data_IF_280783985594
#
_entry.id   IF_280783985594
#
_cell.length_a   1.000
_cell.length_b   1.000
_cell.length_c   1.000
_cell.angle_alpha   90.00
_cell.angle_beta   90.00
_cell.angle_gamma   90.00
#
_symmetry.space_group_name_H-M   'P 1'
#
loop_
_entity.id
_entity.type
_entity.pdbx_description
1 polymer ?
#
# COMPACT_ATOMS: atom_id res chain seq x y z
N UNK A 1 -0.40 -1.44 -7.29
CA UNK A 1 1.44 -1.62 -7.27
C UNK A 1 2.08 -1.88 -5.72
N UNK A 2 0.95 -1.44 -4.96
CA UNK A 2 1.51 -1.68 -3.54
C UNK A 2 1.39 -3.07 -3.16
N UNK A 3 0.50 -3.62 -3.19
CA UNK A 3 0.04 -5.38 -3.53
C UNK A 3 1.39 -6.17 -4.43
N UNK A 4 1.41 -5.95 -5.17
CA UNK A 4 2.57 -6.51 -6.39
C UNK A 4 4.07 -6.15 -5.52
N UNK A 5 3.84 -4.62 -5.07
CA UNK A 5 5.41 -4.72 -4.31
C UNK A 5 5.54 -5.60 -2.70
N UNK A 6 4.58 -5.87 -2.34
CA UNK A 6 4.16 -6.98 -1.12
C UNK A 6 4.70 -8.35 -1.28
N UNK A 7 4.13 -8.29 -2.82
CA UNK A 7 4.51 -9.71 -3.16
C UNK A 7 5.98 -10.47 -3.77
N UNK A 8 6.10 -9.23 -4.67
CA UNK A 8 7.69 -9.09 -4.90
C UNK A 8 8.91 -9.32 -3.35
N UNK A 9 8.50 -8.57 -2.55
CA UNK A 9 8.82 -8.29 -0.80
C UNK A 9 9.59 -9.62 -0.71
N UNK A 10 7.93 -10.54 -0.93
CA UNK A 10 7.86 -12.25 -0.23
C UNK A 10 8.50 -13.20 -1.18
N UNK A 11 8.69 -13.08 -2.38
CA UNK A 11 9.40 -13.55 -3.29
C UNK A 11 10.77 -13.74 -3.36
N UNK A 12 11.43 -12.20 -2.81
CA UNK A 12 12.86 -12.01 -3.16
C UNK A 12 12.90 -11.35 -4.50
N UNK A 13 12.05 -10.35 -4.94
CA UNK A 13 12.39 -9.52 -6.33
C UNK A 13 12.81 -10.20 -7.27
N UNK A 14 12.54 -11.64 -7.70
CA UNK A 14 12.83 -12.34 -8.85
C UNK A 14 11.56 -11.55 -10.00
N UNK A 15 12.61 -12.23 -11.00
CA UNK A 15 12.21 -11.36 -12.30
C UNK A 15 11.43 -12.55 -13.06
N UNK A 16 11.49 -13.75 -12.92
CA UNK A 16 9.82 -14.70 -13.24
C UNK A 16 9.33 -15.44 -12.19
N UNK A 17 8.15 -15.25 -11.57
CA UNK A 17 7.53 -15.76 -10.71
C UNK A 17 6.00 -16.93 -11.47
N UNK A 18 6.65 -18.35 -11.33
CA UNK A 18 6.22 -19.05 -11.39
C UNK A 18 5.12 -19.49 -10.82
N UNK A 19 3.75 -18.48 -10.95
CA UNK A 19 2.94 -18.38 -10.50
C UNK A 19 1.46 -18.37 -11.16
N UNK A 20 0.56 -19.70 -10.95
CA UNK A 20 -0.63 -20.24 -11.37
C UNK A 20 -1.58 -18.27 -11.48
N UNK A 21 -2.53 -18.05 -12.31
CA UNK A 21 -3.47 -17.26 -12.29
C UNK A 21 -4.03 -16.96 -10.42
N UNK A 22 -4.72 -18.16 -10.49
CA UNK A 22 -5.58 -18.54 -8.88
C UNK A 22 -4.41 -18.17 -7.89
N UNK A 23 -3.32 -18.28 -7.35
CA UNK A 23 -2.38 -18.55 -6.81
C UNK A 23 -2.40 -16.78 -7.06
N UNK A 24 -2.16 -16.10 -7.55
CA UNK A 24 -1.81 -14.58 -7.54
C UNK A 24 -3.20 -13.93 -7.31
N UNK A 25 -3.99 -14.61 -7.49
CA UNK A 25 -5.30 -13.61 -6.80
C UNK A 25 -5.31 -14.03 -5.28
N UNK A 26 -5.15 -15.28 -5.05
CA UNK A 26 -5.27 -15.40 -3.65
C UNK A 26 -4.42 -14.60 -3.01
N UNK A 27 -3.13 -14.54 -3.29
CA UNK A 27 -1.80 -13.41 -2.62
C UNK A 27 -2.67 -11.97 -2.69
N UNK A 28 -3.00 -11.77 -3.87
CA UNK A 28 -3.66 -10.23 -4.04
C UNK A 28 -4.85 -10.26 -2.88
N UNK A 29 -5.39 -11.01 -2.64
CA UNK A 29 -6.75 -11.04 -1.62
C UNK A 29 -6.35 -11.35 -0.63
N UNK A 30 -5.37 -11.67 -0.01
CA UNK A 30 -4.99 -12.09 1.16
C UNK A 30 -3.56 -10.38 1.81
N UNK A 31 -3.12 -9.66 0.65
CA UNK A 31 -2.28 -8.32 1.33
C UNK A 31 -3.53 -7.28 1.53
N UNK A 32 -3.84 -7.29 0.13
CA UNK A 32 -5.77 -6.49 0.40
C UNK A 32 -6.37 -6.47 1.90
N UNK A 33 -6.61 -7.26 1.91
CA UNK A 33 -6.93 -7.99 3.28
C UNK A 33 -6.26 -7.51 4.17
N UNK A 34 -5.18 -7.43 4.56
CA UNK A 34 -4.31 -7.28 5.88
C UNK A 34 -3.89 -5.65 5.47
N UNK A 35 -3.93 -4.72 4.35
CA UNK A 35 -4.12 -3.49 4.29
C UNK A 35 -5.52 -2.73 4.80
N UNK A 36 -6.38 -3.11 4.47
CA UNK A 36 -7.56 -3.23 4.74
C UNK A 36 -7.47 -3.66 6.38
N UNK A 37 -7.19 -4.06 7.10
CA UNK A 37 -7.13 -4.47 8.65
C UNK A 37 -6.20 -3.28 9.37
N UNK A 38 -5.13 -3.11 8.80
CA UNK A 38 -4.19 -2.31 9.28
C UNK A 38 -5.26 -0.57 9.15
N UNK A 39 -5.94 -0.47 8.36
CA UNK A 39 -6.63 0.68 7.69
C UNK A 39 -7.51 0.52 8.82
N UNK A 40 -8.37 -0.18 9.00
CA UNK A 40 -9.96 -0.07 10.21
C UNK A 40 -8.76 0.06 11.34
N UNK A 41 -8.01 -0.77 11.92
CA UNK A 41 -7.09 -0.30 13.40
C UNK A 41 -6.76 1.19 13.54
N UNK A 42 -6.32 1.90 12.07
CA UNK A 42 -6.01 3.14 12.37
C UNK A 42 -6.95 4.23 12.31
N UNK A 43 -7.82 3.53 11.39
CA UNK A 43 -8.98 4.30 11.76
C UNK A 43 -9.61 4.38 12.96
N UNK A 44 -10.05 3.74 13.68
CA UNK A 44 -10.50 3.18 15.01
C UNK A 44 -9.51 4.17 16.15
N UNK A 45 -8.16 4.61 15.79
CA UNK A 45 -6.98 5.46 16.41
C UNK A 45 -7.21 6.99 16.35
N UNK A 46 -7.64 6.92 15.26
CA UNK A 46 -7.88 8.62 14.50
C UNK A 46 -9.02 9.30 14.10
N UNK A 47 -10.17 8.91 14.31
CA UNK A 47 -11.31 9.17 14.03
C UNK A 47 -11.69 9.62 12.74
N UNK A 48 -11.00 8.86 11.88
CA UNK A 48 -12.09 8.95 10.29
C UNK A 48 -11.30 10.39 9.70
N UNK A 49 -9.91 11.00 10.00
CA UNK A 49 -9.51 11.67 9.84
C UNK A 49 -9.49 12.12 8.45
N UNK A 50 -9.69 10.94 7.48
CA UNK A 50 -9.09 10.70 5.93
C UNK A 50 -10.20 11.92 5.08
N UNK A 51 -11.25 11.45 6.18
CA UNK A 51 -12.14 11.91 5.06
C UNK A 51 -12.20 13.73 5.06
N UNK A 52 -11.75 14.52 5.84
CA UNK A 52 -11.65 15.53 5.72
C UNK A 52 -10.33 15.93 5.04
N UNK A 53 -9.50 14.73 4.20
CA UNK A 53 -8.27 15.71 3.80
C UNK A 53 -8.60 15.49 2.25
N UNK A 54 -8.00 16.78 1.36
CA UNK A 54 -7.95 16.76 0.13
C UNK A 54 -7.46 15.27 -0.79
N UNK A 55 -7.61 15.22 -1.96
CA UNK A 55 -7.19 14.27 -2.66
C UNK A 55 -5.62 14.94 -3.11
N UNK A 56 -5.08 15.70 -3.28
CA UNK A 56 -4.17 16.21 -2.95
C UNK A 56 -3.19 15.53 -2.03
N UNK A 57 -3.47 15.54 -0.99
CA UNK A 57 -2.92 15.27 -0.24
C UNK A 57 -2.49 13.85 0.62
N UNK A 58 -3.47 12.68 -0.35
CA UNK A 58 -3.12 11.91 -0.78
C UNK A 58 -1.77 11.19 -1.22
N UNK A 59 -2.11 11.89 -2.38
CA UNK A 59 -0.85 11.98 -3.22
C UNK A 59 0.43 12.34 -2.98
N UNK A 60 0.70 13.54 -2.05
CA UNK A 60 1.83 13.63 -1.36
C UNK A 60 2.13 12.67 -0.51
N UNK A 61 1.06 11.78 0.18
CA UNK A 61 1.69 10.84 0.99
C UNK A 61 2.03 9.57 0.48
N UNK A 62 1.29 9.22 -0.82
CA UNK A 62 1.81 8.05 -1.16
C UNK A 62 3.16 8.16 -2.17
N UNK A 63 3.87 9.63 -2.31
CA UNK A 63 4.68 9.85 -3.24
C UNK A 63 6.23 10.32 -1.71
N UNK A 64 5.41 10.16 -0.61
CA UNK A 64 6.66 9.97 0.53
C UNK A 64 6.89 8.72 0.71
N UNK A 65 5.84 7.83 0.63
CA UNK A 65 6.01 6.85 1.19
C UNK A 65 6.70 6.04 -0.04
N UNK A 66 6.51 5.99 -1.07
CA UNK A 66 7.60 5.89 -2.24
C UNK A 66 9.07 6.18 -2.00
N UNK A 67 9.21 7.40 -1.61
CA UNK A 67 10.29 8.07 -1.40
C UNK A 67 11.20 7.59 -0.25
N UNK A 68 10.18 7.28 0.16
CA UNK A 68 10.99 6.18 1.97
C UNK A 68 11.13 4.46 1.51
N UNK A 69 10.23 3.58 0.41
CA UNK A 69 10.83 2.60 0.33
C UNK A 69 12.21 2.92 -0.27
N UNK A 70 12.18 3.52 -1.61
CA UNK A 70 13.31 3.69 -2.46
C UNK A 70 14.65 3.58 -1.31
N UNK A 71 14.39 5.10 -0.54
CA UNK A 71 15.66 5.17 0.71
C UNK A 71 16.03 4.03 1.31
N UNK A 72 15.23 3.26 1.94
CA UNK A 72 15.53 1.75 2.37
C UNK A 72 15.96 0.90 1.21
N UNK A 73 15.84 0.93 0.29
CA UNK A 73 16.39 -0.19 -0.02
C UNK A 73 17.69 0.35 -1.47
N UNK A 74 17.74 1.62 -0.87
CA UNK A 74 19.06 2.13 -1.79
C UNK A 74 20.58 2.15 0.17
N UNK A 75 19.48 2.15 0.95
CA UNK A 75 20.67 2.05 1.57
C UNK A 75 20.88 0.21 2.44
N UNK A 76 19.71 -0.25 2.54
CA UNK A 76 19.62 -2.03 3.33
C UNK A 76 19.58 -3.02 1.76
N UNK A 77 19.01 -2.63 0.55
CA UNK A 77 18.48 -3.39 -0.64
C UNK A 77 17.13 -3.93 -0.13
N UNK A 78 16.76 -4.34 -1.43
CA UNK A 78 15.22 -4.94 -1.22
C UNK A 78 14.38 -6.02 -0.43
N UNK A 79 15.38 -6.77 0.72
CA UNK A 79 15.32 -7.64 0.95
C UNK A 79 14.72 -7.13 2.53
N UNK A 80 14.95 -6.12 3.34
CA UNK A 80 15.15 -5.84 4.34
C UNK A 80 13.33 -5.43 4.88
N UNK A 81 12.93 -6.46 4.90
CA UNK A 81 11.00 -6.00 5.93
C UNK A 81 11.49 -5.09 6.84
N UNK A 82 12.50 -5.86 8.03
CA UNK A 82 12.50 -5.19 9.01
C UNK A 82 12.83 -3.93 9.45
N UNK A 83 12.77 -3.44 7.73
CA UNK A 83 13.30 -1.81 7.92
C UNK A 83 11.58 -1.06 7.38
N UNK A 84 10.60 -2.15 7.56
CA UNK A 84 9.03 -0.98 7.20
C UNK A 84 8.69 -1.01 5.92
N UNK A 85 9.28 -1.82 4.85
CA UNK A 85 9.16 -1.87 3.79
C UNK A 85 7.47 -1.99 3.33
N UNK A 86 7.09 -3.46 4.16
CA UNK A 86 5.28 -3.48 3.71
C UNK A 86 4.56 -3.16 4.60
N UNK A 87 4.92 -2.08 5.61
CA UNK A 87 4.47 -1.53 5.86
C UNK A 87 3.96 -0.18 5.32
N UNK A 88 5.21 0.63 4.80
CA UNK A 88 4.97 1.47 3.56
C UNK A 88 4.10 0.69 2.42
N UNK A 89 4.54 0.00 1.86
CA UNK A 89 3.46 -0.86 0.49
C UNK A 89 2.03 -0.50 1.31
N UNK A 90 1.88 -1.02 2.00
CA UNK A 90 0.48 -1.22 2.87
C UNK A 90 -0.28 0.63 3.34
N UNK A 91 0.74 0.84 3.53
CA UNK A 91 0.06 2.44 3.69
C UNK A 91 -0.28 3.38 2.11
N UNK A 92 0.44 2.91 0.91
CA UNK A 92 0.14 3.21 0.26
C UNK A 92 -0.90 2.74 -0.80
N UNK A 93 -1.18 1.45 -0.44
CA UNK A 93 -2.31 0.71 -0.56
C UNK A 93 -3.68 1.37 -0.44
N UNK A 94 -3.56 2.01 1.03
CA UNK A 94 -4.92 2.78 1.68
C UNK A 94 -4.70 4.09 1.65
N UNK A 95 -3.73 4.72 1.10
CA UNK A 95 -4.33 6.14 0.40
C UNK A 95 -4.60 5.85 -0.64
N UNK A 96 -3.87 5.17 -1.48
CA UNK A 96 -4.54 4.65 -2.94
C UNK A 96 -6.26 4.79 -2.88
N UNK A 97 -6.79 3.94 -2.01
CA UNK A 97 -7.87 3.13 -1.90
C UNK A 97 -9.14 4.67 -1.37
N UNK A 98 -8.19 5.44 -0.53
CA UNK A 98 -9.12 6.57 -0.13
C UNK A 98 -9.31 8.08 -1.11
N UNK A 99 -7.97 8.21 -1.74
CA UNK A 99 -8.09 9.19 -2.54
C UNK A 99 -9.09 8.42 -3.71
N UNK A 100 -9.35 7.21 -4.54
CA UNK A 100 -9.90 7.11 -5.09
C UNK A 100 -11.68 6.78 -4.71
N UNK A 101 -12.02 6.92 -3.08
CA UNK A 101 -13.15 7.03 -2.97
C UNK A 101 -13.30 8.92 -2.84
N UNK A 102 -12.62 9.87 -2.63
CA UNK A 102 -12.88 10.92 -2.37
C UNK A 102 -13.01 11.39 -3.63
N UNK A 103 -12.77 10.86 -4.78
CA UNK A 103 -12.89 10.96 -6.44
C UNK A 103 -13.98 10.78 -6.62
N UNK A 104 -14.25 9.86 -6.54
CA UNK A 104 -15.79 9.43 -6.77
C UNK A 104 -16.51 9.91 -5.91
N UNK A 105 -16.53 10.54 -4.49
CA UNK A 105 -17.43 11.17 -3.75
C UNK A 105 -17.47 12.80 -4.51
N UNK A 106 -16.85 13.15 -5.01
CA UNK A 106 -16.20 14.78 -5.82
C UNK A 106 -17.49 14.21 -7.32
N UNK A 107 -17.45 13.46 -7.77
CA UNK A 107 -18.31 12.81 -8.96
C UNK A 107 -19.70 13.13 -8.96
N UNK A 108 -20.24 12.87 -7.80
CA UNK A 108 -21.18 12.63 -6.98
C UNK A 108 -22.27 14.14 -6.68
N UNK A 109 -21.37 14.91 -6.90
CA UNK A 109 -21.93 16.54 -6.63
C UNK A 109 -21.64 17.79 -7.51
#
# INVERSE_FOLDING_TARGET
>A
YGIVGIIQLEKGFVDEVDMTADEAMELYDQHAKEALELMLKKNHDYDEAWRSMRVSSYTDFILTKIQRVKEIEDIHGATLVSEGIDANYMDIINYSVFGAIKLKEQEKE
#
